data_IF_688795391916
#
_entry.id   IF_688795391916
#
_cell.length_a   1.000
_cell.length_b   1.000
_cell.length_c   1.000
_cell.angle_alpha   90.00
_cell.angle_beta   90.00
_cell.angle_gamma   90.00
#
_symmetry.space_group_name_H-M   'P 1'
#
loop_
_entity.id
_entity.type
_entity.pdbx_description
1 polymer ?
#
# COMPACT_ATOMS: atom_id res chain seq x y z
N UNK A 1 -36.05 -30.77 5.88
CA UNK A 1 -34.70 -30.47 5.50
C UNK A 1 -34.24 -29.38 5.46
N UNK A 2 -33.76 -28.93 6.89
CA UNK A 2 -33.30 -28.17 7.28
C UNK A 2 -31.48 -27.45 6.65
N UNK A 3 -31.58 -26.62 5.61
CA UNK A 3 -29.94 -26.64 5.28
C UNK A 3 -29.73 -25.85 5.93
N UNK A 4 -29.13 -26.43 6.92
CA UNK A 4 -28.17 -25.39 7.86
C UNK A 4 -27.29 -24.90 7.02
N UNK A 5 -27.61 -23.62 7.02
CA UNK A 5 -26.50 -22.23 6.28
C UNK A 5 -25.37 -22.04 6.94
N UNK A 6 -24.18 -23.36 7.01
CA UNK A 6 -22.98 -22.75 7.12
C UNK A 6 -22.52 -21.39 6.84
N UNK A 7 -22.54 -20.48 7.04
CA UNK A 7 -21.91 -19.33 6.57
C UNK A 7 -20.65 -19.70 7.92
N UNK A 8 -20.03 -19.75 7.10
CA UNK A 8 -18.08 -20.38 7.67
C UNK A 8 -18.10 -18.73 8.57
N UNK A 9 -17.00 -18.95 9.57
CA UNK A 9 -16.78 -17.55 10.20
C UNK A 9 -15.87 -16.72 9.23
N UNK A 10 -16.77 -15.52 8.67
CA UNK A 10 -15.34 -14.76 7.89
C UNK A 10 -14.83 -14.01 9.26
N UNK A 11 -13.67 -14.42 8.95
CA UNK A 11 -12.46 -13.66 10.03
C UNK A 11 -12.43 -12.58 9.63
N UNK A 12 -12.55 -11.68 10.45
CA UNK A 12 -13.00 -10.24 10.11
C UNK A 12 -11.67 -9.52 9.92
N UNK A 13 -11.54 -8.21 9.45
CA UNK A 13 -10.32 -7.77 8.98
C UNK A 13 -9.61 -7.44 10.13
N UNK A 14 -9.72 -6.76 10.82
CA UNK A 14 -9.59 -6.54 12.04
C UNK A 14 -8.33 -8.02 12.95
N UNK A 15 -9.11 -8.93 12.58
CA UNK A 15 -8.58 -10.29 13.08
C UNK A 15 -7.37 -10.83 12.14
N UNK A 16 -7.88 -10.50 10.71
CA UNK A 16 -6.10 -11.09 10.05
C UNK A 16 -5.09 -9.65 9.98
N UNK A 17 -5.72 -8.70 10.20
CA UNK A 17 -4.98 -7.53 10.42
C UNK A 17 -3.51 -7.77 11.58
N UNK A 18 -4.11 -8.80 12.86
CA UNK A 18 -3.90 -8.90 13.75
C UNK A 18 -2.72 -10.11 13.46
N UNK A 19 -3.60 -11.04 13.05
CA UNK A 19 -2.65 -12.00 12.30
C UNK A 19 -1.45 -11.82 11.80
N UNK A 20 -1.55 -11.46 10.55
CA UNK A 20 -0.39 -10.45 9.96
C UNK A 20 0.39 -9.93 10.47
N UNK A 21 0.16 -9.32 11.81
CA UNK A 21 0.91 -8.58 12.39
C UNK A 21 1.83 -9.38 13.86
N UNK A 22 1.29 -10.41 14.28
CA UNK A 22 2.04 -11.49 14.71
C UNK A 22 3.00 -12.70 13.49
N UNK A 23 2.33 -13.04 12.45
CA UNK A 23 3.04 -13.61 11.43
C UNK A 23 4.23 -13.08 10.97
N UNK A 24 4.45 -11.34 10.63
CA UNK A 24 5.12 -10.56 10.60
C UNK A 24 6.23 -10.38 12.36
N UNK A 25 6.07 -10.64 13.11
CA UNK A 25 7.03 -10.36 13.97
C UNK A 25 7.49 -12.04 14.58
N UNK A 26 7.29 -13.13 14.12
CA UNK A 26 7.70 -14.24 14.36
C UNK A 26 8.44 -14.51 13.30
N UNK A 27 8.69 -13.38 12.06
CA UNK A 27 9.44 -13.88 10.59
C UNK A 27 9.07 -14.51 9.56
N UNK A 28 7.77 -15.09 10.37
CA UNK A 28 6.85 -15.72 8.88
C UNK A 28 6.35 -15.02 7.77
N UNK A 29 7.29 -14.09 7.36
CA UNK A 29 6.67 -13.04 5.89
C UNK A 29 5.36 -13.51 5.36
N UNK A 30 5.82 -14.81 4.41
CA UNK A 30 5.22 -15.33 3.44
C UNK A 30 3.40 -15.43 4.52
N UNK A 31 3.34 -16.01 5.06
CA UNK A 31 2.30 -16.02 5.93
C UNK A 31 1.54 -14.80 6.67
N UNK A 32 2.55 -13.90 6.86
CA UNK A 32 2.13 -12.03 7.16
C UNK A 32 1.50 -11.62 5.79
N UNK A 33 1.91 -12.20 4.50
CA UNK A 33 1.55 -11.61 3.30
C UNK A 33 0.47 -12.15 3.10
N UNK A 34 -0.09 -13.38 3.35
CA UNK A 34 -1.42 -14.05 2.81
C UNK A 34 -2.14 -13.42 3.78
N UNK A 35 -2.08 -13.22 5.01
CA UNK A 35 -3.00 -13.04 6.23
C UNK A 35 -3.29 -11.48 5.71
N UNK A 36 -2.58 -10.81 5.01
CA UNK A 36 -3.09 -9.11 4.91
C UNK A 36 -3.38 -8.85 3.20
N UNK A 37 -2.88 -9.86 2.46
CA UNK A 37 -3.52 -9.98 1.12
C UNK A 37 -5.29 -10.25 0.64
N UNK A 38 -5.76 -11.10 2.25
CA UNK A 38 -7.00 -11.46 2.31
C UNK A 38 -7.73 -10.32 2.97
N UNK A 39 -7.15 -9.13 3.59
CA UNK A 39 -8.18 -8.16 3.64
C UNK A 39 -7.91 -7.32 2.55
N UNK A 40 -6.80 -7.18 1.72
CA UNK A 40 -7.29 -6.19 0.69
C UNK A 40 -8.21 -6.69 -0.45
N UNK A 41 -8.78 -8.02 -0.31
CA UNK A 41 -10.05 -8.41 -1.08
C UNK A 41 -11.45 -7.07 -0.92
N UNK A 42 -11.15 -7.15 0.64
CA UNK A 42 -12.84 -6.23 1.08
C UNK A 42 -11.72 -5.03 1.28
N UNK A 43 -11.11 -4.62 1.46
CA UNK A 43 -10.95 -3.23 2.06
C UNK A 43 -9.23 -2.61 1.61
N UNK A 44 -9.37 -1.68 1.17
CA UNK A 44 -7.99 -0.66 0.53
C UNK A 44 -7.75 0.18 1.65
N UNK A 45 -6.75 0.02 2.19
CA UNK A 45 -5.72 1.15 3.28
C UNK A 45 -4.36 1.46 3.16
N UNK A 46 -3.97 2.47 3.37
CA UNK A 46 -2.65 2.86 3.76
C UNK A 46 -1.64 2.14 4.80
N UNK A 47 -2.25 1.94 5.51
CA UNK A 47 -1.65 0.98 6.61
C UNK A 47 -1.38 -0.18 6.51
N UNK A 48 -2.68 -0.75 5.89
CA UNK A 48 -2.28 -2.37 4.98
C UNK A 48 -1.16 -2.59 4.18
N UNK A 49 -1.02 -1.42 3.18
CA UNK A 49 0.20 -0.96 2.32
C UNK A 49 1.36 -1.02 2.87
N UNK A 50 1.23 -0.05 3.79
CA UNK A 50 2.28 -0.41 4.52
C UNK A 50 2.92 -1.40 5.17
N UNK A 51 2.13 -2.15 5.71
CA UNK A 51 2.20 -3.64 6.27
C UNK A 51 3.11 -4.65 4.89
N UNK A 52 2.25 -4.92 4.10
CA UNK A 52 2.57 -5.56 2.49
C UNK A 52 3.90 -5.32 2.23
N UNK A 53 4.01 -3.89 2.26
CA UNK A 53 5.13 -2.85 1.83
C UNK A 53 6.41 -3.63 2.43
N UNK A 54 6.67 -3.93 3.88
CA UNK A 54 7.12 -3.89 4.91
C UNK A 54 7.63 -5.30 4.58
N UNK A 55 6.43 -6.44 4.42
CA UNK A 55 5.98 -8.11 4.29
C UNK A 55 7.32 -8.06 2.83
N UNK A 56 6.96 -7.57 1.72
CA UNK A 56 7.98 -7.90 0.69
C UNK A 56 9.35 -7.09 0.61
N UNK A 57 9.76 -5.99 1.18
CA UNK A 57 10.86 -6.30 1.57
C UNK A 57 11.78 -6.70 2.38
N UNK A 58 11.11 -7.34 3.41
CA UNK A 58 11.84 -8.42 4.38
C UNK A 58 11.86 -9.87 3.57
N UNK A 59 11.04 -10.04 2.57
CA UNK A 59 10.81 -11.62 1.38
C UNK A 59 12.11 -10.75 0.45
N UNK A 60 12.54 -10.04 0.24
CA UNK A 60 13.73 -9.36 -0.40
C UNK A 60 13.12 -9.39 -2.33
N UNK A 61 11.52 -9.26 -2.35
CA UNK A 61 11.11 -8.31 -3.78
C UNK A 61 10.74 -7.17 -2.98
N UNK A 62 11.75 -6.43 -3.95
CA UNK A 62 11.56 -5.12 -3.62
C UNK A 62 11.15 -4.02 -4.85
N UNK A 63 10.40 -5.00 -6.29
CA UNK A 63 9.98 -4.47 -6.95
C UNK A 63 8.49 -3.99 -6.40
N UNK A 64 8.17 -5.22 -5.48
CA UNK A 64 6.59 -5.45 -5.12
C UNK A 64 6.72 -4.58 -3.71
N UNK A 65 7.88 -4.25 -3.08
CA UNK A 65 7.98 -3.46 -2.05
C UNK A 65 7.24 -2.00 -2.46
N UNK A 66 8.19 -1.37 -3.72
CA UNK A 66 8.24 -0.02 -3.81
C UNK A 66 6.30 0.09 -4.36
N UNK A 67 5.96 -1.00 -5.13
CA UNK A 67 4.69 -1.19 -5.72
C UNK A 67 3.27 -1.07 -4.56
N UNK A 68 3.74 -1.42 -3.56
CA UNK A 68 2.93 -1.38 -2.24
C UNK A 68 2.98 -0.15 -1.39
N UNK A 69 4.44 0.59 -1.42
CA UNK A 69 4.22 1.83 -0.75
C UNK A 69 3.99 2.79 -1.62
N UNK A 70 4.09 2.47 -3.20
CA UNK A 70 3.10 3.64 -3.94
C UNK A 70 1.70 3.74 -3.85
N UNK A 71 1.49 2.40 -3.85
CA UNK A 71 -0.26 2.04 -3.30
C UNK A 71 -0.63 3.07 -2.16
N UNK A 72 0.16 2.64 -0.84
CA UNK A 72 -0.48 3.44 -0.24
C UNK A 72 -0.45 5.38 -0.35
N UNK A 73 0.59 5.37 -0.80
CA UNK A 73 0.55 6.78 -1.13
C UNK A 73 -0.04 7.48 -1.78
N UNK A 74 -1.15 6.30 -2.67
CA UNK A 74 -1.92 7.07 -3.32
C UNK A 74 -3.25 7.70 -2.82
N UNK A 75 -3.44 6.64 -1.10
CA UNK A 75 -4.56 6.75 0.01
C UNK A 75 -4.51 8.05 0.33
N UNK A 76 -2.96 8.25 0.98
CA UNK A 76 -2.50 9.40 1.79
C UNK A 76 -1.17 9.59 1.57
N UNK A 77 -1.28 10.41 0.79
CA UNK A 77 0.21 11.33 0.21
C UNK A 77 1.29 11.43 0.92
N UNK A 78 0.69 12.29 1.80
CA UNK A 78 1.44 12.40 3.17
C UNK A 78 2.16 11.65 3.82
N UNK A 79 1.87 10.77 4.07
CA UNK A 79 2.38 9.53 4.64
C UNK A 79 3.85 9.52 4.96
N UNK A 80 4.43 10.16 6.10
CA UNK A 80 5.85 10.34 6.38
C UNK A 80 6.44 8.82 6.39
N UNK A 81 6.08 7.72 7.04
CA UNK A 81 6.28 6.55 7.12
C UNK A 81 6.38 5.97 5.83
N UNK A 82 5.29 6.07 4.79
CA UNK A 82 5.37 5.05 3.74
C UNK A 82 6.34 5.89 2.68
N UNK A 83 6.70 7.12 2.68
CA UNK A 83 7.88 7.93 1.86
C UNK A 83 9.02 7.10 2.08
N UNK A 84 9.14 7.81 3.85
CA UNK A 84 10.08 7.03 4.46
C UNK A 84 10.49 5.38 3.70
N UNK A 85 10.03 4.65 4.19
CA UNK A 85 10.49 2.84 3.39
C UNK A 85 10.12 2.90 1.88
N UNK A 86 9.65 4.06 1.31
CA UNK A 86 9.68 3.84 0.15
C UNK A 86 11.22 4.43 -0.34
N UNK A 87 11.50 5.33 0.12
CA UNK A 87 12.89 5.99 -0.16
C UNK A 87 14.05 5.03 0.02
N UNK A 88 14.01 4.45 0.75
CA UNK A 88 14.68 3.29 1.51
C UNK A 88 14.70 1.77 0.43
N UNK A 89 13.92 1.80 0.05
CA UNK A 89 13.28 0.47 -0.88
C UNK A 89 14.02 1.00 -2.44
N UNK A 90 14.15 2.43 -2.74
CA UNK A 90 14.21 2.96 -4.30
C UNK A 90 15.71 2.78 -3.70
N UNK A 91 16.81 3.21 -2.61
CA UNK A 91 17.69 2.64 -2.73
C UNK A 91 18.73 1.08 -3.03
N UNK A 92 17.67 0.48 -2.99
CA UNK A 92 18.16 -0.99 -3.66
C UNK A 92 17.53 -1.63 -4.86
N UNK A 93 16.92 -0.40 -5.17
CA UNK A 93 16.36 -0.94 -7.02
C UNK A 93 17.30 -0.71 -7.95
N UNK A 94 17.99 -1.06 -8.42
CA UNK A 94 19.40 -1.45 -9.26
C UNK A 94 19.27 -0.94 -10.78
N UNK A 95 17.75 -1.01 -11.25
CA UNK A 95 17.22 -0.40 -12.06
C UNK A 95 16.75 1.22 -12.45
N UNK A 96 17.27 2.37 -12.01
CA UNK A 96 16.30 3.28 -11.65
C UNK A 96 16.22 3.87 -13.20
N UNK A 97 14.87 4.07 -13.53
CA UNK A 97 14.78 4.91 -14.50
C UNK A 97 14.54 6.41 -13.98
N UNK A 98 15.92 6.36 -14.26
CA UNK A 98 16.01 8.49 -14.24
C UNK A 98 14.84 9.12 -15.05
N UNK A 99 13.62 10.27 -14.68
CA UNK A 99 12.94 10.52 -15.49
C UNK A 99 13.61 11.45 -16.05
N UNK A 100 14.35 12.24 -17.00
CA UNK A 100 15.02 13.14 -18.00
C UNK A 100 14.47 14.60 -17.30
N UNK A 101 15.29 15.45 -16.18
CA UNK A 101 14.99 16.66 -15.69
C UNK A 101 14.83 17.72 -17.31
N UNK A 102 13.87 17.78 -17.72
CA UNK A 102 13.36 18.69 -18.25
C UNK A 102 11.71 18.60 -19.31
N UNK A 103 11.11 18.24 -18.22
CA UNK A 103 9.32 18.14 -18.91
C UNK A 103 8.61 19.25 -17.57
N UNK A 104 8.48 20.66 -17.40
CA UNK A 104 8.19 21.36 -16.79
C UNK A 104 6.89 20.86 -16.10
N UNK A 105 5.92 20.32 -17.21
CA UNK A 105 4.58 19.59 -17.12
C UNK A 105 4.70 18.51 -16.44
N UNK A 106 5.67 17.57 -16.92
CA UNK A 106 5.55 16.19 -15.81
C UNK A 106 5.98 16.51 -14.24
N UNK A 107 6.56 17.35 -14.18
CA UNK A 107 7.00 17.76 -13.03
C UNK A 107 6.12 18.74 -12.00
N UNK A 108 5.51 19.63 -12.94
CA UNK A 108 4.05 19.96 -12.07
C UNK A 108 3.02 19.08 -12.02
N UNK A 109 2.62 18.60 -12.91
CA UNK A 109 1.63 17.26 -12.69
C UNK A 109 1.89 16.35 -11.25
N UNK A 110 3.18 15.87 -11.58
CA UNK A 110 3.73 14.90 -10.14
C UNK A 110 3.51 15.64 -9.10
N UNK A 111 3.68 16.86 -8.88
CA UNK A 111 4.05 17.72 -7.97
C UNK A 111 1.87 17.87 -7.54
N UNK A 112 1.10 18.18 -8.06
CA UNK A 112 -0.03 18.42 -7.99
C UNK A 112 -0.60 16.84 -7.54
N UNK A 113 -0.12 15.92 -8.20
CA UNK A 113 -0.73 14.27 -7.69
C UNK A 113 -0.05 14.17 -6.37
N UNK A 114 1.09 14.21 -5.68
CA UNK A 114 1.81 13.92 -4.78
C UNK A 114 1.46 14.36 -3.75
N UNK A 115 0.58 16.13 -3.42
CA UNK A 115 -0.08 16.56 -2.89
C UNK A 115 -1.21 16.86 -2.28
N UNK A 116 -2.21 16.43 -3.71
CA UNK A 116 -3.73 16.18 -3.61
C UNK A 116 -4.20 15.07 -4.62
N UNK A 117 -5.12 14.49 -3.88
CA UNK A 117 -5.91 13.00 -4.03
C UNK A 117 -6.75 13.65 -5.57
N UNK A 118 -7.43 12.81 -6.21
CA UNK A 118 -8.48 13.28 -7.52
C UNK A 118 -9.48 13.85 -6.87
N UNK A 119 -9.85 13.35 -5.69
CA UNK A 119 -11.46 13.36 -4.79
C UNK A 119 -11.17 15.13 -4.40
N UNK A 120 -9.89 15.24 -4.03
CA UNK A 120 -9.54 17.03 -3.63
C UNK A 120 -10.11 17.50 -4.39
N UNK A 121 -9.23 17.65 -5.93
CA UNK A 121 -9.33 18.04 -6.83
C UNK A 121 -11.13 18.41 -7.55
N UNK A 122 -11.35 17.12 -7.02
CA UNK A 122 -13.32 17.26 -7.65
C UNK A 122 -14.10 18.43 -6.53
N UNK A 123 -13.41 18.04 -5.10
CA UNK A 123 -14.46 19.43 -4.37
C UNK A 123 -13.94 20.49 -4.75
N UNK A 124 -12.74 20.64 -5.31
CA UNK A 124 -12.07 22.31 -5.25
C UNK A 124 -13.31 23.02 -6.80
N UNK A 125 -12.92 21.69 -7.12
CA UNK A 125 -13.38 22.27 -8.94
C UNK A 125 -14.91 21.99 -9.23
N UNK A 126 -16.07 21.58 -8.16
CA UNK A 126 -17.13 21.28 -8.05
C UNK A 126 -17.99 23.15 -7.12
N UNK A 127 -16.50 23.55 -6.45
CA UNK A 127 -17.63 24.66 -5.82
C UNK A 127 -16.97 26.35 -6.34
N UNK A 128 -16.73 26.07 -8.25
CA UNK A 128 -16.70 27.29 -8.84
C UNK A 128 -17.75 27.46 -9.74
#
# INVERSE_FOLDING_TARGET
MAMVSLRSDTISADSLFALGNRYFSIEKYDYALDAYSAILEEVEHPDLYFNIGNTFYRLGDIGKAVWAYEKGLQFLPRHKDLNYNLDIVNTRVQDRIEVPQGYFFIEWYSSLKNKYTLQDLIVWGGLM
#
